data_IF_961526006904
#
_entry.id   IF_961526006904
#
_cell.length_a   1.000
_cell.length_b   1.000
_cell.length_c   1.000
_cell.angle_alpha   90.00
_cell.angle_beta   90.00
_cell.angle_gamma   90.00
#
_symmetry.space_group_name_H-M   'P 1'
#
loop_
_entity.id
_entity.type
_entity.pdbx_description
1 polymer ?
#
# COMPACT_ATOMS: atom_id res chain seq x y z
N UNK A 1 0.31 -3.12 -6.21
CA UNK A 1 0.47 -3.83 -4.97
C UNK A 1 1.68 -3.11 -4.59
N UNK A 2 1.62 -2.35 -3.38
CA UNK A 2 3.45 -1.86 -2.77
C UNK A 2 4.04 -3.20 -1.97
N UNK A 3 4.52 -3.91 -2.55
CA UNK A 3 5.35 -4.86 -1.64
C UNK A 3 6.83 -4.69 -1.26
N UNK A 4 7.49 -5.40 -0.24
CA UNK A 4 8.44 -4.89 0.49
C UNK A 4 9.37 -5.65 -0.77
N UNK A 5 10.87 -4.82 -1.00
CA UNK A 5 11.83 -5.88 -1.57
C UNK A 5 12.99 -6.07 -0.72
N UNK A 6 12.60 -5.81 0.75
CA UNK A 6 13.84 -6.27 1.89
C UNK A 6 12.95 -6.39 3.34
N UNK A 7 13.53 -6.52 3.75
CA UNK A 7 12.53 -6.89 5.40
C UNK A 7 12.82 -4.82 5.76
N UNK A 8 11.96 -4.75 5.94
CA UNK A 8 11.63 -3.17 6.41
C UNK A 8 11.05 -3.04 7.75
N UNK A 9 11.83 -2.16 9.06
CA UNK A 9 11.58 -1.59 10.27
C UNK A 9 10.44 -0.72 10.45
N UNK A 10 9.83 -0.64 11.36
CA UNK A 10 8.81 0.01 11.66
C UNK A 10 9.57 1.44 12.21
N UNK A 11 9.14 2.66 11.72
CA UNK A 11 9.73 4.02 11.05
C UNK A 11 10.35 4.63 10.25
N UNK A 12 11.02 3.10 9.35
CA UNK A 12 11.52 3.71 8.01
C UNK A 12 10.36 4.33 6.75
N UNK A 13 11.07 5.03 6.26
CA UNK A 13 10.68 5.81 4.98
C UNK A 13 10.43 4.74 3.88
N UNK A 14 8.98 5.02 3.04
CA UNK A 14 8.89 4.09 2.07
C UNK A 14 9.08 5.47 0.82
N UNK A 15 10.44 4.62 -0.19
CA UNK A 15 10.81 5.59 -1.18
C UNK A 15 10.05 5.35 -2.24
N UNK A 16 9.16 4.29 -2.49
CA UNK A 16 7.65 4.07 -3.67
C UNK A 16 8.52 3.61 -4.86
N UNK A 17 7.68 3.82 -6.26
CA UNK A 17 8.44 2.98 -7.02
C UNK A 17 9.59 3.40 -7.79
N UNK A 18 10.84 2.43 -8.28
CA UNK A 18 12.01 2.90 -8.79
C UNK A 18 13.34 2.69 -7.76
N UNK A 19 12.83 3.13 -6.15
CA UNK A 19 13.22 3.01 -5.08
C UNK A 19 13.94 1.76 -4.53
N UNK A 20 14.15 1.67 -3.68
CA UNK A 20 14.63 0.48 -2.54
C UNK A 20 14.18 -0.06 -1.48
N UNK A 21 12.70 0.50 -1.47
CA UNK A 21 11.63 -0.01 -0.11
C UNK A 21 10.53 -0.99 -0.50
N UNK A 22 10.06 -0.82 -1.83
CA UNK A 22 8.99 -1.29 -2.54
C UNK A 22 9.23 -1.62 -4.06
N UNK A 23 8.38 -2.64 -4.43
CA UNK A 23 8.20 -2.31 -5.70
C UNK A 23 6.57 -2.98 -5.83
N UNK A 24 6.19 -2.65 -7.52
CA UNK A 24 4.80 -3.02 -7.99
C UNK A 24 4.20 -4.21 -7.78
N UNK A 25 3.55 -5.19 -7.11
CA UNK A 25 2.81 -6.40 -7.19
C UNK A 25 1.51 -6.60 -8.17
N UNK A 26 1.19 -7.07 -8.96
CA UNK A 26 -0.09 -6.93 -9.58
C UNK A 26 -0.70 -8.17 -8.71
N UNK A 27 -1.83 -8.04 -8.34
CA UNK A 27 -2.86 -9.00 -7.93
C UNK A 27 -4.50 -8.57 -8.23
N UNK A 28 -5.15 -9.51 -8.03
CA UNK A 28 -6.75 -9.06 -8.35
C UNK A 28 -6.96 -8.00 -7.55
N UNK A 29 -8.32 -7.02 -8.25
CA UNK A 29 -8.77 -5.98 -7.38
C UNK A 29 -9.62 -6.88 -6.29
N UNK A 30 -10.22 -8.33 -5.76
CA UNK A 30 -10.56 -8.36 -4.96
C UNK A 30 -9.91 -9.02 -3.91
N UNK A 31 -8.89 -9.39 -3.79
CA UNK A 31 -7.75 -9.94 -3.38
C UNK A 31 -7.05 -8.56 -2.60
N UNK A 32 -6.81 -7.87 -3.69
CA UNK A 32 -6.27 -6.39 -2.95
C UNK A 32 -7.05 -5.71 -2.06
N UNK A 33 -8.08 -5.95 -2.09
CA UNK A 33 -9.34 -5.52 -1.01
C UNK A 33 -9.18 -5.91 0.12
N UNK A 34 -9.37 -7.61 -0.15
CA UNK A 34 -9.41 -8.31 1.27
C UNK A 34 -8.16 -8.46 2.03
N UNK A 35 -7.60 -7.28 1.18
CA UNK A 35 -5.66 -7.39 2.43
C UNK A 35 -5.45 -5.88 2.89
N UNK A 36 -6.85 -5.52 1.97
CA UNK A 36 -6.52 -3.76 2.65
C UNK A 36 -5.46 -3.21 1.97
N UNK A 37 -5.12 -3.74 0.84
CA UNK A 37 -3.68 -3.15 0.35
C UNK A 37 -3.26 -2.19 -0.04
N UNK A 38 -2.03 -1.75 -0.05
CA UNK A 38 -1.35 0.01 -0.29
C UNK A 38 -1.08 -0.06 -1.43
N UNK A 39 -1.87 1.02 -2.28
CA UNK A 39 -1.12 0.98 -3.75
C UNK A 39 -0.02 1.67 -3.81
N UNK A 40 1.18 1.01 -4.18
CA UNK A 40 2.10 1.53 -5.10
C UNK A 40 2.62 3.21 -5.23
N UNK A 41 1.22 3.87 -5.95
CA UNK A 41 1.64 5.10 -6.27
C UNK A 41 0.99 6.01 -5.29
N UNK A 42 0.46 5.33 -4.32
CA UNK A 42 0.24 6.41 -2.78
C UNK A 42 1.12 5.68 -1.38
N UNK A 43 2.46 5.07 -1.99
CA UNK A 43 3.89 4.27 -1.33
C UNK A 43 5.03 5.67 -0.90
N UNK A 44 4.59 6.55 -2.06
CA UNK A 44 6.07 7.53 -1.61
C UNK A 44 5.61 8.00 -0.47
N UNK A 45 7.77 8.64 0.10
CA UNK A 45 7.34 9.42 1.40
C UNK A 45 6.26 9.11 2.51
N UNK A 46 6.03 7.92 2.66
CA UNK A 46 5.18 7.68 4.05
C UNK A 46 5.93 6.68 4.87
N UNK A 47 5.67 7.02 5.74
CA UNK A 47 6.12 6.28 7.23
C UNK A 47 5.68 4.57 7.31
N UNK A 48 6.56 3.91 7.67
CA UNK A 48 5.95 2.29 8.24
C UNK A 48 5.58 2.71 9.93
N UNK A 49 3.93 2.02 10.04
CA UNK A 49 4.12 2.23 11.92
C UNK A 49 4.51 0.63 12.17
N UNK A 50 5.00 -0.55 11.75
CA UNK A 50 5.22 -1.61 12.14
C UNK A 50 5.87 -2.26 10.98
N UNK A 51 7.15 -3.39 11.27
CA UNK A 51 7.93 -4.04 10.34
C UNK A 51 7.46 -4.74 9.51
N UNK A 52 7.68 -5.03 8.17
CA UNK A 52 6.97 -5.61 7.33
C UNK A 52 8.32 -6.49 6.30
N UNK A 53 7.96 -7.86 6.19
CA UNK A 53 9.12 -9.03 6.10
C UNK A 53 9.31 -8.56 4.32
N UNK A 54 10.39 -8.88 3.69
CA UNK A 54 10.70 -8.94 1.67
C UNK A 54 9.36 -9.86 1.48
N UNK A 55 9.17 -9.15 -0.05
CA UNK A 55 7.87 -9.91 -0.36
C UNK A 55 6.28 -9.85 0.03
N UNK A 56 6.68 -9.09 1.51
CA UNK A 56 5.23 -9.01 2.19
C UNK A 56 4.26 -7.92 1.41
N UNK A 57 3.33 -8.27 0.77
CA UNK A 57 2.78 -7.05 0.67
C UNK A 57 2.24 -6.04 1.39
N UNK A 58 1.98 -4.69 1.06
CA UNK A 58 1.78 -3.59 2.47
C UNK A 58 0.05 -3.56 2.35
N UNK A 59 -0.37 -3.19 3.43
CA UNK A 59 -1.58 -2.88 3.48
C UNK A 59 -1.52 -1.36 4.66
N UNK A 60 -3.10 -0.33 4.17
CA UNK A 60 -2.88 0.33 4.70
C UNK A 60 -3.09 0.34 6.49
N UNK A 61 -2.78 -0.80 6.53
CA UNK A 61 -2.80 -0.67 8.43
C UNK A 61 -0.84 -0.46 8.58
N UNK A 62 -0.06 -0.96 7.61
CA UNK A 62 1.69 -1.02 7.98
C UNK A 62 1.91 0.03 7.54
N UNK A 63 1.35 1.15 7.16
CA UNK A 63 1.51 2.63 6.97
C UNK A 63 0.72 3.52 7.72
N UNK A 64 1.66 4.78 7.52
CA UNK A 64 0.88 6.89 8.41
C UNK A 64 1.16 7.30 7.26
N UNK A 65 -0.38 7.46 6.43
CA UNK A 65 -0.79 7.95 5.01
C UNK A 65 -2.01 9.10 5.37
N UNK A 66 -1.27 10.13 4.71
CA UNK A 66 -2.31 11.21 4.89
C UNK A 66 -3.82 11.17 4.11
N UNK A 67 -4.77 10.58 5.20
CA UNK A 67 -5.90 10.83 4.82
C UNK A 67 -6.74 11.65 4.62
N UNK A 68 -6.18 12.90 4.70
CA UNK A 68 -6.64 14.59 3.95
C UNK A 68 -5.92 14.50 2.45
N UNK A 69 -5.26 13.67 1.98
CA UNK A 69 -5.02 13.90 0.43
C UNK A 69 -5.89 13.75 -0.66
N UNK A 70 -6.14 14.40 -1.52
CA UNK A 70 -7.29 13.93 -2.95
C UNK A 70 -7.21 12.86 -3.20
N UNK A 71 -5.99 12.27 -3.41
CA UNK A 71 -5.02 10.89 -3.70
C UNK A 71 -5.92 9.57 -3.02
N UNK A 72 -5.67 9.97 -1.51
CA UNK A 72 -6.14 8.87 -0.52
C UNK A 72 -8.07 9.01 -1.06
N UNK A 73 -8.49 9.85 -0.73
CA UNK A 73 -9.84 9.94 -0.65
C UNK A 73 -10.45 9.43 -1.98
N UNK A 74 -9.51 9.82 -3.31
CA UNK A 74 -10.13 9.11 -4.11
C UNK A 74 -9.67 7.06 -4.34
N UNK A 75 -9.09 6.93 -3.78
CA UNK A 75 -8.56 5.63 -3.79
C UNK A 75 -10.09 5.01 -3.50
N UNK A 76 -10.15 5.77 -1.86
CA UNK A 76 -11.16 5.20 -0.89
C UNK A 76 -12.69 4.79 -1.64
N UNK A 77 -12.55 6.20 -2.36
CA UNK A 77 -14.17 6.07 -3.38
C UNK A 77 -13.97 5.06 -4.32
N UNK A 78 -13.10 4.72 -5.11
CA UNK A 78 -12.61 3.50 -6.38
C UNK A 78 -12.98 2.25 -5.05
N UNK A 79 -12.78 2.51 -3.94
CA UNK A 79 -12.59 1.00 -3.00
C UNK A 79 -13.91 0.56 -3.27
N UNK A 80 -15.14 1.58 -2.69
CA UNK A 80 -16.60 1.36 -2.45
C UNK A 80 -17.36 1.31 -3.78
N UNK A 81 -17.00 1.74 -5.15
CA UNK A 81 -17.52 1.63 -6.34
C UNK A 81 -17.26 -0.28 -6.55
N UNK A 82 -16.41 -0.76 -6.28
CA UNK A 82 -16.40 -2.25 -6.51
C UNK A 82 -17.65 -2.58 -5.75
N UNK A 83 -18.36 -3.13 -6.89
CA UNK A 83 -19.52 -3.90 -6.62
C UNK A 83 -19.00 -5.61 -6.54
N UNK A 84 -18.93 -5.91 -5.39
CA UNK A 84 -18.77 -7.56 -5.64
C UNK A 84 -19.48 -8.59 -6.60
N UNK A 85 -18.45 -9.15 -6.98
CA UNK A 85 -18.79 -10.38 -8.27
C UNK A 85 -20.09 -11.35 -7.61
N UNK A 86 -21.07 -11.35 -7.78
CA UNK A 86 -22.00 -12.45 -7.40
C UNK A 86 -21.20 -13.64 -7.68
#
# INVERSE_FOLDING_TARGET
MATAKRDLQAGEMLDGEGGYTVWGKLLPAETSLRIGGAPLGLAHGIKLVRPVKEGQSLSWSDVAIDTSTGAYRLRQQLEKLQVPAN
#
